data_IF_433686017102
#
_entry.id   IF_433686017102
#
_cell.length_a   1.000
_cell.length_b   1.000
_cell.length_c   1.000
_cell.angle_alpha   90.00
_cell.angle_beta   90.00
_cell.angle_gamma   90.00
#
_symmetry.space_group_name_H-M   'P 1'
#
loop_
_entity.id
_entity.type
_entity.pdbx_description
1 polymer ?
#
# COMPACT_ATOMS: atom_id res chain seq x y z
N UNK A 1 -19.74 -5.99 -25.07
CA UNK A 1 -19.38 -5.52 -23.75
C UNK A 1 -18.31 -6.67 -23.22
N UNK A 2 -16.96 -6.19 -23.65
CA UNK A 2 -15.70 -6.62 -22.64
C UNK A 2 -15.62 -7.10 -21.48
N UNK A 3 -15.79 -8.79 -21.68
CA UNK A 3 -15.51 -9.02 -20.18
C UNK A 3 -13.78 -9.23 -19.66
N UNK A 4 -13.53 -8.60 -18.96
CA UNK A 4 -12.20 -9.35 -18.55
C UNK A 4 -12.41 -10.33 -18.07
N UNK A 5 -11.30 -11.57 -18.04
CA UNK A 5 -11.45 -12.44 -17.34
C UNK A 5 -10.98 -12.25 -15.85
N UNK A 6 -12.08 -12.80 -15.06
CA UNK A 6 -11.64 -12.31 -14.00
C UNK A 6 -10.41 -13.24 -13.35
N UNK A 7 -9.98 -12.51 -12.49
CA UNK A 7 -8.47 -13.21 -11.48
C UNK A 7 -9.56 -14.12 -10.74
N UNK A 8 -8.58 -15.49 -11.19
CA UNK A 8 -8.95 -16.59 -10.61
C UNK A 8 -9.29 -16.57 -9.23
N UNK A 9 -8.22 -15.67 -8.31
CA UNK A 9 -8.15 -15.77 -6.97
C UNK A 9 -6.76 -16.57 -6.81
N UNK A 10 -6.79 -17.76 -7.27
CA UNK A 10 -5.89 -18.51 -7.31
C UNK A 10 -4.20 -18.08 -8.15
N UNK A 11 -3.78 -16.81 -8.40
CA UNK A 11 -2.54 -16.52 -8.48
C UNK A 11 -1.61 -16.28 -6.71
N UNK A 12 -0.63 -16.32 -7.09
CA UNK A 12 0.41 -16.59 -6.05
C UNK A 12 1.23 -15.15 -6.05
N UNK A 13 1.44 -15.03 -4.95
CA UNK A 13 2.53 -13.96 -4.73
C UNK A 13 4.12 -14.30 -4.69
N UNK A 14 4.81 -13.24 -5.89
CA UNK A 14 6.07 -14.25 -6.14
C UNK A 14 7.57 -12.92 -5.69
N UNK A 15 8.40 -13.74 -5.60
CA UNK A 15 9.56 -12.68 -5.46
C UNK A 15 10.71 -13.38 -6.16
N UNK A 16 11.35 -12.74 -7.34
CA UNK A 16 12.04 -13.14 -8.32
C UNK A 16 11.59 -14.39 -9.38
N UNK A 17 10.74 -14.26 -9.16
CA UNK A 17 9.27 -15.26 -10.35
C UNK A 17 9.36 -16.80 -9.11
N UNK A 18 9.99 -16.71 -8.22
CA UNK A 18 9.38 -17.82 -7.50
C UNK A 18 8.41 -17.36 -6.36
N UNK A 19 7.50 -18.66 -6.69
CA UNK A 19 6.42 -18.19 -5.76
C UNK A 19 6.82 -18.31 -3.77
N UNK A 20 6.23 -17.26 -3.17
CA UNK A 20 6.09 -17.11 -1.68
C UNK A 20 5.00 -17.47 -1.38
N UNK A 21 3.86 -16.83 -1.59
CA UNK A 21 2.84 -17.83 -1.30
C UNK A 21 1.63 -18.24 -1.95
N UNK A 22 1.51 -19.46 -2.08
CA UNK A 22 0.34 -20.00 -3.08
C UNK A 22 -1.24 -19.30 -2.76
N UNK A 23 -1.98 -19.42 -3.90
CA UNK A 23 -3.26 -18.78 -3.38
C UNK A 23 -3.67 -17.75 -3.09
N UNK A 24 -2.48 -16.65 -2.99
CA UNK A 24 -2.75 -15.67 -2.07
C UNK A 24 -3.46 -14.42 -2.37
N UNK A 25 -3.86 -14.43 -3.57
CA UNK A 25 -4.90 -13.24 -4.22
C UNK A 25 -6.09 -14.68 -4.16
N UNK A 26 -6.55 -15.43 -3.30
CA UNK A 26 -7.77 -15.90 -3.15
C UNK A 26 -8.12 -15.14 -1.94
N UNK A 27 -7.34 -14.97 -0.86
CA UNK A 27 -7.32 -14.73 0.33
C UNK A 27 -7.99 -13.18 0.06
N UNK A 28 -7.57 -12.41 -0.95
CA UNK A 28 -7.47 -11.33 -0.86
C UNK A 28 -9.07 -10.98 -1.95
N UNK A 29 -9.09 -11.31 -2.50
CA UNK A 29 -10.52 -11.58 -3.25
C UNK A 29 -11.47 -12.11 -2.49
N UNK A 30 -11.57 -13.08 -1.51
CA UNK A 30 -12.23 -13.33 -0.01
C UNK A 30 -12.69 -11.71 0.31
N UNK A 31 -12.45 -11.03 -0.07
CA UNK A 31 -12.32 -9.40 0.64
C UNK A 31 -13.08 -8.13 -0.26
N UNK A 32 -13.04 -8.81 -1.29
CA UNK A 32 -13.23 -7.66 -2.47
C UNK A 32 -13.36 -7.87 -4.12
N UNK A 33 -14.23 -7.56 -4.73
CA UNK A 33 -14.55 -7.52 -6.86
C UNK A 33 -13.72 -6.57 -6.97
N UNK A 34 -12.33 -7.40 -7.88
CA UNK A 34 -11.31 -5.83 -8.78
C UNK A 34 -10.59 -6.70 -9.74
N UNK A 35 -9.94 -5.41 -10.50
CA UNK A 35 -8.86 -5.61 -10.85
C UNK A 35 -7.74 -5.03 -10.44
N UNK A 36 -6.62 -5.69 -10.00
CA UNK A 36 -4.95 -5.17 -9.35
C UNK A 36 -4.79 -3.69 -9.53
N UNK A 37 -5.24 -3.25 -11.36
CA UNK A 37 -4.24 -1.89 -11.31
C UNK A 37 -5.02 -0.98 -11.56
N UNK A 38 -6.21 -1.33 -10.34
CA UNK A 38 -6.68 0.09 -10.28
C UNK A 38 -6.24 1.06 -8.77
N UNK A 39 -6.23 2.22 -9.03
CA UNK A 39 -5.42 2.63 -7.66
C UNK A 39 -6.46 2.38 -6.40
N UNK A 40 -7.63 2.47 -6.26
CA UNK A 40 -8.38 1.85 -5.21
C UNK A 40 -7.81 0.62 -4.55
N UNK A 41 -7.73 -0.54 -5.78
CA UNK A 41 -7.74 -1.71 -5.05
C UNK A 41 -6.22 -2.23 -4.69
N UNK A 42 -5.00 -1.30 -5.60
CA UNK A 42 -3.54 -1.44 -5.21
C UNK A 42 -3.71 -0.55 -3.65
N UNK A 43 -4.79 0.14 -3.46
CA UNK A 43 -4.94 0.71 -2.30
C UNK A 43 -4.79 -0.30 -0.98
N UNK A 44 -5.71 -0.90 -1.31
CA UNK A 44 -6.44 -2.27 -0.26
C UNK A 44 -5.36 -3.41 -0.49
N UNK A 45 -4.88 -3.79 -1.39
CA UNK A 45 -4.07 -4.70 -1.78
C UNK A 45 -2.02 -4.28 -0.69
N UNK A 46 -2.05 -2.94 -1.28
CA UNK A 46 -0.74 -2.68 -0.63
C UNK A 46 -1.12 -3.12 1.21
N UNK A 47 -2.11 -2.56 1.64
CA UNK A 47 -2.29 -2.91 3.10
C UNK A 47 -2.38 -4.37 3.45
N UNK A 48 -3.09 -4.94 2.65
CA UNK A 48 -3.06 -6.40 3.02
C UNK A 48 -1.31 -7.06 2.88
N UNK A 49 -0.98 -6.49 1.99
CA UNK A 49 0.83 -6.94 1.77
C UNK A 49 1.20 -6.64 3.26
N UNK A 50 1.07 -5.59 3.29
CA UNK A 50 1.55 -4.95 5.06
C UNK A 50 1.28 -5.65 6.00
N UNK A 51 0.03 -6.30 6.08
CA UNK A 51 -0.41 -6.94 7.11
C UNK A 51 0.05 -8.42 6.72
N UNK A 52 -0.09 -8.77 5.96
CA UNK A 52 0.51 -10.18 5.85
C UNK A 52 2.08 -10.43 5.83
N UNK A 53 2.64 -9.38 6.07
CA UNK A 53 3.98 -9.39 6.23
C UNK A 53 4.16 -8.67 7.94
N UNK A 54 3.11 -8.28 8.49
CA UNK A 54 3.08 -8.22 9.86
C UNK A 54 2.73 -9.44 10.59
N UNK A 55 1.88 -10.24 10.04
CA UNK A 55 1.57 -11.42 10.50
C UNK A 55 2.95 -12.80 10.14
N UNK A 56 3.59 -12.40 9.96
CA UNK A 56 5.01 -13.14 9.94
C UNK A 56 6.06 -13.14 11.13
N UNK A 57 5.96 -12.28 11.38
CA UNK A 57 6.05 -12.43 13.03
C UNK A 57 6.18 -12.84 13.95
N UNK A 58 6.78 -13.97 14.17
CA UNK A 58 6.69 -15.13 15.40
C UNK A 58 7.10 -14.26 16.92
N UNK A 59 6.15 -13.95 17.75
CA UNK A 59 7.02 -14.01 19.03
C UNK A 59 5.83 -13.49 20.03
N UNK A 60 5.44 -13.61 21.27
CA UNK A 60 4.63 -13.15 22.09
C UNK A 60 4.51 -11.14 22.38
N UNK A 61 5.78 -10.42 21.84
CA UNK A 61 5.82 -9.88 22.18
C UNK A 61 5.20 -8.51 20.98
N UNK A 62 5.68 -9.13 19.69
CA UNK A 62 4.89 -8.23 18.40
C UNK A 62 3.51 -8.92 17.76
N UNK A 63 2.58 -8.51 18.41
CA UNK A 63 1.19 -8.93 17.68
C UNK A 63 0.16 -8.10 16.95
N UNK A 64 -0.45 -8.90 16.25
CA UNK A 64 -1.44 -8.35 15.20
C UNK A 64 -2.63 -8.62 15.41
N UNK A 65 -3.41 -8.08 15.76
CA UNK A 65 -5.35 -8.49 15.28
C UNK A 65 -5.49 -9.60 13.97
N UNK A 66 -5.59 -10.93 13.87
CA UNK A 66 -5.40 -11.78 13.15
C UNK A 66 -7.05 -11.81 12.71
N UNK A 67 -8.06 -11.15 13.00
CA UNK A 67 -8.96 -10.72 12.25
C UNK A 67 -9.55 -9.42 11.72
N UNK A 68 -7.90 -8.83 11.54
CA UNK A 68 -8.42 -7.03 11.46
C UNK A 68 -8.82 -6.91 10.44
N UNK A 69 -9.39 -7.70 9.36
CA UNK A 69 -9.92 -6.93 7.96
C UNK A 69 -11.56 -7.79 7.77
N UNK A 70 -11.46 -8.72 9.38
CA UNK A 70 -13.42 -9.29 9.12
C UNK A 70 -13.73 -8.16 9.93
N UNK A 71 -13.14 -7.05 10.87
CA UNK A 71 -13.89 -6.52 11.63
C UNK A 71 -13.54 -5.04 11.17
N UNK A 72 -13.12 -4.65 10.33
CA UNK A 72 -12.80 -2.96 9.71
C UNK A 72 -13.62 -2.46 9.10
N UNK A 73 -14.22 -1.55 9.21
CA UNK A 73 -15.12 -0.61 8.87
C UNK A 73 -14.32 0.49 8.37
N UNK A 74 -15.11 0.74 6.90
CA UNK A 74 -14.32 1.83 5.77
C UNK A 74 -14.24 3.47 6.54
N UNK A 75 -14.95 3.40 7.66
CA UNK A 75 -14.56 4.71 8.51
C UNK A 75 -13.32 4.89 9.63
N UNK A 76 -12.63 3.85 9.53
CA UNK A 76 -11.82 3.32 10.75
C UNK A 76 -10.55 4.30 10.18
N UNK A 77 -10.15 5.15 11.09
CA UNK A 77 -9.26 6.57 10.75
C UNK A 77 -7.91 5.53 10.65
N UNK A 78 -7.50 4.48 10.86
CA UNK A 78 -6.06 3.75 10.74
C UNK A 78 -6.18 2.79 9.67
N UNK A 79 -5.45 2.46 9.19
CA UNK A 79 -5.29 1.34 8.08
C UNK A 79 -5.19 0.16 8.73
N UNK A 80 -4.59 0.34 9.48
CA UNK A 80 -3.55 -1.39 10.29
C UNK A 80 -3.10 -0.87 11.80
N UNK A 81 -3.07 -1.95 12.65
CA UNK A 81 -2.84 -1.83 14.22
C UNK A 81 -2.03 -3.01 14.23
N UNK A 82 -0.36 -2.55 15.47
CA UNK A 82 -0.17 -3.51 15.82
C UNK A 82 0.33 -3.39 17.60
N UNK A 83 0.47 -4.24 18.32
CA UNK A 83 0.97 -3.97 19.46
C UNK A 83 2.37 -4.81 19.47
N UNK A 84 3.29 -3.75 20.40
CA UNK A 84 4.56 -4.46 20.57
C UNK A 84 4.92 -4.21 22.18
N UNK A 85 4.76 -5.42 23.00
CA UNK A 85 3.98 -5.87 24.41
C UNK A 85 2.70 -5.28 24.39
N UNK A 86 2.87 -4.38 25.73
CA UNK A 86 1.21 -3.72 25.72
C UNK A 86 1.09 -2.74 25.39
N UNK A 87 1.80 -2.20 24.08
CA UNK A 87 1.85 -0.75 23.42
C UNK A 87 0.96 -0.62 21.98
N UNK A 88 0.07 -0.56 21.80
CA UNK A 88 -0.68 -0.53 20.67
C UNK A 88 -0.36 0.75 19.91
N UNK A 89 0.26 0.44 18.63
CA UNK A 89 0.73 1.68 17.67
C UNK A 89 -0.55 1.39 16.24
N UNK A 90 -0.51 2.41 15.42
CA UNK A 90 -1.37 2.56 14.68
C UNK A 90 -0.28 2.94 13.20
N UNK A 91 -0.99 2.06 12.16
CA UNK A 91 -0.25 2.50 10.59
C UNK A 91 -1.26 2.90 9.84
N UNK A 92 -0.89 3.77 8.85
CA UNK A 92 -1.11 4.14 7.83
C UNK A 92 -0.38 3.88 6.48
N UNK A 93 -1.27 3.34 5.53
CA UNK A 93 -0.80 3.28 4.82
C UNK A 93 -0.98 4.02 3.65
N UNK A 94 -0.14 4.32 2.95
CA UNK A 94 -0.11 5.14 1.09
C UNK A 94 0.01 4.11 0.06
N UNK A 95 -0.55 4.18 -1.19
CA UNK A 95 -0.03 3.87 -2.16
C UNK A 95 0.17 4.47 -3.46
N UNK A 96 1.22 4.30 -4.40
CA UNK A 96 1.22 4.85 -5.78
C UNK A 96 2.25 3.57 -6.38
N UNK A 97 2.12 4.15 -7.87
CA UNK A 97 2.83 3.53 -8.72
C UNK A 97 3.60 3.90 -9.59
N UNK A 98 4.67 3.10 -10.18
CA UNK A 98 5.54 4.65 -11.30
C UNK A 98 5.20 5.14 -12.44
N UNK A 99 3.70 4.40 -13.14
CA UNK A 99 2.87 4.68 -13.91
C UNK A 99 2.23 6.14 -13.52
N UNK A 100 1.93 6.45 -12.42
CA UNK A 100 0.75 7.38 -12.36
C UNK A 100 1.35 8.89 -12.48
N UNK A 101 1.06 9.80 -12.85
CA UNK A 101 1.48 11.15 -13.21
C UNK A 101 1.32 12.15 -12.43
N UNK A 102 1.10 11.83 -11.04
CA UNK A 102 0.72 12.46 -9.76
C UNK A 102 2.09 11.53 -8.61
N UNK A 103 3.10 11.54 -8.50
CA UNK A 103 4.08 11.04 -7.68
C UNK A 103 3.96 11.41 -6.21
N UNK A 104 2.61 12.54 -6.07
CA UNK A 104 2.69 12.57 -4.42
C UNK A 104 1.68 11.74 -3.45
N UNK A 105 1.79 11.15 -2.79
CA UNK A 105 1.15 10.48 -1.53
C UNK A 105 0.25 11.58 -0.16
N UNK A 106 -0.99 11.48 -0.45
CA UNK A 106 -1.66 12.21 0.45
C UNK A 106 -1.38 12.22 1.82
N UNK A 107 -1.11 12.74 3.09
CA UNK A 107 -0.79 12.18 4.09
C UNK A 107 -2.21 12.43 5.16
N UNK A 108 -3.32 13.88 4.40
CA UNK A 108 -4.51 14.42 5.39
C UNK A 108 -3.83 14.89 6.52
N UNK A 109 -4.25 16.15 7.38
CA UNK A 109 -4.11 16.57 8.64
C UNK A 109 -5.26 16.30 9.33
N UNK A 110 -5.42 15.98 10.50
CA UNK A 110 -6.21 15.68 11.34
C UNK A 110 -7.07 17.35 11.28
N UNK A 111 -8.29 17.46 11.02
CA UNK A 111 -9.15 18.77 10.92
C UNK A 111 -10.07 17.84 11.64
N UNK A 112 -10.23 18.73 13.13
CA UNK A 112 -11.46 18.13 13.94
C UNK A 112 -12.33 19.22 14.73
N UNK A 113 -13.32 19.22 15.78
CA UNK A 113 -14.04 19.37 16.79
C UNK A 113 -13.50 19.12 18.01
N UNK A 114 -12.73 19.93 18.99
CA UNK A 114 -13.08 19.64 20.13
C UNK A 114 -14.72 20.23 21.03
N UNK A 115 -15.38 19.24 21.08
CA UNK A 115 -16.60 19.61 21.86
C UNK A 115 -16.72 19.34 23.06
N UNK A 116 -15.60 19.35 23.88
CA UNK A 116 -15.56 20.17 25.04
C UNK A 116 -15.51 21.77 25.19
N UNK A 117 -14.47 22.08 24.19
CA UNK A 117 -14.14 23.43 24.43
C UNK A 117 -15.25 24.37 23.46
N UNK A 118 -16.16 23.38 22.60
CA UNK A 118 -16.46 23.69 21.47
C UNK A 118 -15.57 24.66 20.19
N UNK A 119 -14.79 24.37 20.01
CA UNK A 119 -13.44 24.81 19.12
C UNK A 119 -13.03 23.96 17.70
N UNK A 120 -12.65 24.19 16.70
CA UNK A 120 -12.03 23.74 15.90
C UNK A 120 -10.59 23.24 16.17
N UNK A 121 -10.25 22.00 16.24
CA UNK A 121 -8.98 21.24 17.20
C UNK A 121 -7.89 22.52 16.23
N UNK A 122 -6.79 23.25 16.94
CA UNK A 122 -6.32 24.31 16.15
C UNK A 122 -5.02 23.49 15.89
N UNK A 123 -4.84 22.54 16.32
CA UNK A 123 -3.68 21.93 16.11
C UNK A 123 -3.31 20.77 15.26
N UNK A 124 -2.83 21.00 13.54
CA UNK A 124 -3.01 19.87 12.63
C UNK A 124 -1.94 18.75 13.54
N UNK A 125 -2.07 17.35 13.21
CA UNK A 125 -1.73 16.51 13.48
C UNK A 125 -1.92 15.42 12.54
N UNK A 126 -1.15 14.60 12.31
CA UNK A 126 -1.49 13.31 11.79
C UNK A 126 -1.95 12.29 12.68
N UNK A 127 -3.03 11.11 12.33
CA UNK A 127 -3.51 10.24 12.65
C UNK A 127 -2.86 9.31 13.29
N UNK A 128 -1.60 8.66 12.48
CA UNK A 128 -1.54 7.31 12.73
C UNK A 128 0.00 7.46 13.30
N UNK A 129 0.71 6.72 14.02
CA UNK A 129 2.29 6.61 14.45
C UNK A 129 3.04 6.18 13.75
N UNK A 130 3.01 5.74 12.66
CA UNK A 130 3.26 5.43 11.46
C UNK A 130 2.86 5.69 10.07
N UNK A 131 3.39 6.18 9.07
CA UNK A 131 3.18 6.01 7.51
C UNK A 131 4.09 5.13 7.08
N UNK A 132 3.19 3.87 6.00
CA UNK A 132 4.19 3.34 5.45
C UNK A 132 3.33 3.84 4.10
N UNK A 133 4.22 4.04 3.20
CA UNK A 133 4.16 4.37 1.73
C UNK A 133 4.93 3.21 0.81
N UNK A 134 3.59 2.61 0.22
CA UNK A 134 3.99 1.62 -0.56
C UNK A 134 4.60 2.10 -2.17
N UNK A 135 5.35 1.91 -2.70
CA UNK A 135 6.05 2.32 -3.59
C UNK A 135 5.40 0.82 -4.98
N UNK A 136 5.19 1.05 -6.00
CA UNK A 136 5.26 0.07 -7.15
C UNK A 136 5.25 0.17 -8.16
N UNK A 137 6.84 -0.42 -8.63
CA UNK A 137 7.38 -0.19 -10.11
C UNK A 137 6.52 -1.20 -10.72
N UNK A 138 5.67 -0.46 -11.64
CA UNK A 138 5.28 -1.02 -12.55
C UNK A 138 6.06 -1.00 -14.38
N UNK A 139 5.42 -1.71 -15.23
CA UNK A 139 6.56 -2.03 -16.69
C UNK A 139 5.54 -0.79 -17.20
N UNK A 140 6.26 0.42 -17.47
CA UNK A 140 5.49 2.02 -18.48
C UNK A 140 5.23 1.33 -19.82
N UNK A 141 5.78 0.89 -20.53
CA UNK A 141 6.08 0.09 -21.50
C UNK A 141 4.70 -0.89 -22.10
N UNK A 142 4.27 -1.69 -20.97
CA UNK A 142 3.26 -2.37 -20.94
C UNK A 142 2.14 -1.54 -20.74
N UNK A 143 1.60 -0.40 -19.58
CA UNK A 143 1.25 0.52 -19.09
C UNK A 143 1.05 0.97 -20.34
N UNK A 144 1.97 1.48 -21.10
CA UNK A 144 1.17 2.44 -22.46
C UNK A 144 1.04 1.72 -23.27
N UNK A 145 1.39 0.47 -23.54
CA UNK A 145 0.64 -0.22 -24.30
C UNK A 145 -1.32 -0.43 -24.53
N UNK A 146 -1.71 -0.67 -22.99
CA UNK A 146 -2.52 -0.90 -22.93
C UNK A 146 -3.44 0.28 -22.79
N UNK A 147 -2.86 1.79 -22.48
CA UNK A 147 -3.49 2.76 -22.48
C UNK A 147 -3.63 3.16 -23.99
N UNK A 148 -2.82 2.76 -24.91
CA UNK A 148 -2.92 3.18 -26.51
C UNK A 148 -4.18 1.94 -27.16
N UNK A 149 -3.77 1.12 -26.40
CA UNK A 149 -5.14 -0.30 -27.11
C UNK A 149 -6.75 0.87 -26.28
N UNK A 150 -6.53 1.24 -25.13
CA UNK A 150 -8.39 2.10 -24.74
C UNK A 150 -8.35 2.95 -25.74
N UNK A 151 -7.19 4.22 -25.28
CA UNK A 151 -7.04 5.41 -26.89
C UNK A 151 -7.95 4.89 -28.03
N UNK A 152 -7.52 4.16 -28.62
CA UNK A 152 -8.20 3.28 -30.54
C UNK A 152 -9.27 3.19 -30.19
N UNK A 153 -9.31 2.15 -29.10
CA UNK A 153 -10.50 1.48 -29.02
C UNK A 153 -12.44 2.30 -28.49
N UNK A 154 -11.31 3.60 -27.80
CA UNK A 154 -12.82 4.53 -27.58
C UNK A 154 -12.77 5.89 -28.00
N UNK A 155 -12.20 5.76 -29.65
CA UNK A 155 -12.44 6.41 -31.27
C UNK A 155 -13.18 5.45 -31.79
N UNK A 156 -13.01 3.87 -31.76
CA UNK A 156 -13.84 3.35 -32.72
C UNK A 156 -13.51 1.77 -32.45
N UNK A 157 -14.39 0.97 -32.83
CA UNK A 157 -14.63 -0.91 -32.43
C UNK A 157 -14.22 -1.18 -33.41
N UNK A 158 -13.47 -0.83 -34.50
CA UNK A 158 -13.38 -1.66 -35.43
C UNK A 158 -11.83 -1.79 -35.37
N UNK A 159 -11.00 -1.16 -34.65
CA UNK A 159 -9.85 -1.47 -34.13
C UNK A 159 -9.52 -2.46 -33.37
N UNK A 160 -10.78 -2.65 -32.83
CA UNK A 160 -10.76 -3.96 -31.81
C UNK A 160 -10.90 -5.62 -32.06
N UNK A 161 -9.37 -5.49 -33.45
CA UNK A 161 -9.42 -7.15 -34.10
C UNK A 161 -9.06 -8.28 -32.71
N UNK A 162 -9.28 -9.31 -33.11
CA UNK A 162 -9.06 -10.37 -32.29
C UNK A 162 -7.40 -10.51 -31.81
N UNK A 163 -6.70 -10.32 -32.95
CA UNK A 163 -5.21 -9.96 -32.74
C UNK A 163 -4.72 -8.68 -31.41
N UNK A 164 -5.36 -7.71 -31.73
CA UNK A 164 -5.29 -6.25 -31.20
C UNK A 164 -5.69 -6.72 -29.15
N UNK A 165 -6.81 -7.72 -29.43
CA UNK A 165 -7.43 -8.07 -28.06
C UNK A 165 -6.32 -9.21 -27.46
N UNK A 166 -5.81 -10.39 -27.97
CA UNK A 166 -4.95 -10.68 -27.34
C UNK A 166 -3.74 -10.37 -26.96
N UNK A 167 -3.72 -9.08 -27.69
CA UNK A 167 -2.05 -8.49 -26.95
C UNK A 167 -2.42 -7.86 -25.55
N UNK A 168 -3.63 -7.10 -25.77
CA UNK A 168 -4.16 -6.44 -24.69
C UNK A 168 -4.66 -7.06 -23.45
N UNK A 169 -5.15 -8.39 -23.68
CA UNK A 169 -5.06 -9.32 -22.51
C UNK A 169 -3.80 -9.63 -21.95
N UNK A 170 -2.61 -10.34 -22.81
CA UNK A 170 -1.42 -10.68 -22.60
C UNK A 170 -0.47 -8.94 -21.65
N UNK A 171 -0.66 -8.07 -22.45
CA UNK A 171 -0.45 -6.97 -21.36
C UNK A 171 -0.79 -7.13 -20.24
N UNK A 172 -1.70 -6.82 -19.74
CA UNK A 172 -2.71 -6.89 -18.44
C UNK A 172 -3.08 -7.98 -17.41
N UNK A 173 -2.52 -9.47 -18.05
CA UNK A 173 -1.89 -10.22 -17.15
C UNK A 173 -0.54 -10.08 -16.90
N UNK A 174 0.28 -9.36 -18.15
CA UNK A 174 1.54 -9.08 -17.55
C UNK A 174 2.22 -8.06 -16.41
N UNK A 175 1.09 -7.00 -16.57
CA UNK A 175 1.01 -5.67 -15.36
C UNK A 175 0.67 -6.61 -13.97
N UNK A 176 -0.62 -7.51 -14.02
CA UNK A 176 -1.12 -7.95 -13.07
C UNK A 176 -0.20 -8.92 -11.99
N UNK A 177 1.29 -9.73 -13.14
CA UNK A 177 1.98 -10.58 -12.88
C UNK A 177 3.22 -9.32 -11.91
N UNK A 178 3.27 -8.42 -12.62
CA UNK A 178 3.93 -6.83 -12.11
C UNK A 178 3.57 -6.80 -10.46
N UNK A 179 2.04 -6.47 -10.29
CA UNK A 179 1.69 -5.97 -9.23
C UNK A 179 2.00 -6.93 -8.28
N UNK A 180 2.11 -8.27 -8.71
CA UNK A 180 2.07 -9.62 -7.50
C UNK A 180 3.47 -10.07 -7.20
N UNK A 181 4.31 -9.16 -8.05
CA UNK A 181 5.87 -9.97 -8.08
C UNK A 181 6.06 -8.70 -6.52
N UNK A 182 6.69 -9.19 -5.58
CA UNK A 182 7.27 -8.05 -4.19
C UNK A 182 8.16 -7.67 -4.41
N UNK A 183 9.39 -7.97 -5.37
CA UNK A 183 10.14 -7.72 -5.94
C UNK A 183 9.89 -6.25 -6.24
N UNK A 184 9.25 -5.78 -7.06
CA UNK A 184 8.58 -4.74 -7.31
C UNK A 184 8.21 -3.65 -6.04
N UNK A 185 7.76 -3.97 -5.31
CA UNK A 185 7.18 -3.21 -4.04
C UNK A 185 8.83 -2.87 -2.99
N UNK A 186 8.29 -1.39 -3.12
CA UNK A 186 9.13 -0.48 -1.86
C UNK A 186 8.43 -0.33 -0.92
N UNK A 187 8.59 -0.35 0.64
CA UNK A 187 7.74 0.20 1.51
C UNK A 187 9.12 1.06 2.03
N UNK A 188 8.17 2.53 2.39
CA UNK A 188 9.15 3.88 3.20
C UNK A 188 8.18 3.65 4.47
N UNK A 189 8.95 3.56 5.58
CA UNK A 189 8.22 3.61 7.04
C UNK A 189 8.40 4.99 7.26
N UNK A 190 8.15 6.16 7.62
CA UNK A 190 8.06 7.27 8.34
C UNK A 190 7.21 7.49 9.60
N UNK A 191 7.71 7.44 10.88
CA UNK A 191 7.25 8.21 11.94
C UNK A 191 6.39 9.56 11.92
N UNK A 192 4.99 9.58 12.56
CA UNK A 192 4.50 10.61 12.54
C UNK A 192 5.28 11.95 12.38
N UNK A 193 6.12 11.90 13.86
CA UNK A 193 6.90 13.53 13.96
C UNK A 193 7.88 13.92 13.04
N UNK A 194 8.16 13.16 12.16
CA UNK A 194 8.93 13.23 10.95
C UNK A 194 8.14 13.83 9.75
N UNK A 195 6.77 14.01 9.67
CA UNK A 195 6.25 14.30 8.18
C UNK A 195 6.40 15.48 8.38
N UNK A 196 6.39 16.17 9.52
CA UNK A 196 6.63 17.85 9.38
C UNK A 196 5.27 18.59 9.35
N UNK A 197 4.22 17.63 9.87
CA UNK A 197 2.74 18.51 8.73
C UNK A 197 1.98 18.45 7.63
N UNK A 198 3.27 17.92 6.82
CA UNK A 198 3.39 18.00 5.40
C UNK A 198 1.51 17.35 5.00
N UNK A 199 0.94 17.85 4.23
CA UNK A 199 -0.78 17.34 3.53
C UNK A 199 -0.26 16.01 2.85
N UNK A 200 0.84 16.17 2.12
CA UNK A 200 1.38 15.24 1.04
C UNK A 200 2.75 15.32 0.93
N UNK A 201 3.32 14.12 0.57
CA UNK A 201 5.20 14.21 0.27
C UNK A 201 5.32 13.60 -1.35
N UNK A 202 6.26 13.32 -1.75
CA UNK A 202 6.36 12.77 -3.06
C UNK A 202 7.47 11.66 -2.69
N UNK A 203 7.94 10.47 -3.86
CA UNK A 203 8.92 9.75 -3.44
C UNK A 203 10.19 10.40 -3.65
N UNK A 204 10.62 11.50 -3.94
CA UNK A 204 11.44 12.33 -3.88
C UNK A 204 12.43 12.72 -2.15
N UNK A 205 11.36 13.22 -2.15
CA UNK A 205 11.13 13.77 -0.39
C UNK A 205 11.45 12.76 0.39
N UNK A 206 10.52 11.61 0.54
CA UNK A 206 10.43 9.94 1.37
C UNK A 206 12.02 9.46 0.87
N UNK A 207 12.99 9.61 -0.27
CA UNK A 207 14.37 9.33 -0.32
C UNK A 207 15.35 10.01 0.49
N UNK A 208 14.61 11.30 -0.12
CA UNK A 208 15.78 12.55 1.19
C UNK A 208 15.27 12.15 2.46
N UNK A 209 14.56 12.01 2.76
CA UNK A 209 14.05 11.17 4.60
C UNK A 209 14.58 10.30 5.07
N UNK A 210 15.00 9.08 4.52
CA UNK A 210 15.52 7.74 4.10
C UNK A 210 17.28 8.60 4.44
N UNK A 211 17.72 9.22 3.54
CA UNK A 211 19.09 9.51 3.72
C UNK A 211 19.48 10.67 4.76
N UNK A 212 18.19 11.50 5.37
CA UNK A 212 18.55 11.83 6.71
C UNK A 212 18.16 11.16 8.03
N UNK A 213 17.64 10.06 7.78
CA UNK A 213 17.60 8.87 8.77
C UNK A 213 16.09 9.54 9.39
N UNK A 214 15.28 10.17 9.20
CA UNK A 214 13.78 10.10 9.59
C UNK A 214 12.81 8.99 8.80
N UNK A 215 13.19 8.47 7.59
CA UNK A 215 12.30 7.47 6.98
C UNK A 215 13.14 6.31 7.25
N UNK A 216 12.93 5.42 6.69
CA UNK A 216 13.78 3.63 6.41
C UNK A 216 12.51 3.12 5.24
N UNK A 217 13.59 2.99 4.38
CA UNK A 217 12.85 2.13 2.51
C UNK A 217 13.34 0.56 2.91
N UNK A 218 12.43 -0.41 2.86
CA UNK A 218 12.64 -1.71 2.52
C UNK A 218 11.53 -2.50 1.72
N UNK A 219 12.00 -4.27 1.52
CA UNK A 219 11.04 -4.55 1.17
C UNK A 219 10.16 -5.67 2.35
N UNK A 220 9.13 -6.17 0.99
CA UNK A 220 7.92 -7.02 2.09
C UNK A 220 8.77 -7.70 3.18
N UNK A 221 9.67 -8.46 3.49
CA UNK A 221 10.15 -9.48 3.97
C UNK A 221 10.97 -8.40 5.34
N UNK A 222 11.61 -7.30 5.26
CA UNK A 222 12.16 -6.73 5.98
C UNK A 222 11.26 -5.83 6.62
N UNK A 223 10.07 -5.36 5.97
CA UNK A 223 9.14 -4.65 6.86
C UNK A 223 9.10 -4.20 8.00
N UNK A 224 8.40 -5.64 8.90
CA UNK A 224 7.81 -6.02 10.42
C UNK A 224 8.92 -5.25 11.08
N UNK A 225 10.55 -6.24 10.99
CA UNK A 225 11.42 -5.96 11.55
C UNK A 225 11.60 -4.20 11.71
N UNK A 226 11.85 -3.65 10.60
CA UNK A 226 11.82 -2.15 10.55
C UNK A 226 10.79 -1.45 11.42
N UNK A 227 9.31 -1.72 11.06
CA UNK A 227 8.19 -1.36 12.37
C UNK A 227 8.49 -1.24 13.84
N UNK A 228 9.32 -2.74 14.05
CA UNK A 228 9.42 -3.26 14.95
C UNK A 228 10.63 -2.16 15.42
N UNK A 229 11.56 -1.93 15.05
CA UNK A 229 12.52 -1.55 15.42
C UNK A 229 12.26 0.16 15.56
N UNK A 230 11.29 0.88 14.80
CA UNK A 230 10.98 2.12 14.78
C UNK A 230 10.06 2.40 15.95
N UNK A 231 9.08 1.45 16.37
CA UNK A 231 8.69 1.52 17.79
C UNK A 231 9.35 1.34 18.80
N UNK A 232 10.07 0.66 18.68
CA UNK A 232 11.21 0.30 20.50
C UNK A 232 11.77 1.68 20.09
N UNK A 233 12.14 2.54 19.36
CA UNK A 233 13.09 3.56 19.37
C UNK A 233 12.06 4.83 19.44
N UNK A 234 10.64 5.25 19.62
CA UNK A 234 9.55 5.91 19.79
C UNK A 234 9.49 5.53 21.41
N UNK A 235 9.51 4.09 21.31
CA UNK A 235 8.97 3.89 23.16
C UNK A 235 10.23 4.25 23.70
N UNK A 236 11.50 4.14 23.50
CA UNK A 236 12.89 4.71 24.25
C UNK A 236 13.26 6.30 24.40
N UNK A 237 12.47 6.91 22.93
CA UNK A 237 12.69 8.72 23.83
C UNK A 237 11.47 8.68 24.31
N UNK A 238 10.51 8.20 24.18
CA UNK A 238 9.28 8.48 25.07
C UNK A 238 10.00 8.72 26.66
N UNK A 239 10.54 7.24 27.24
CA UNK A 239 11.22 7.47 28.51
C UNK A 239 12.23 8.52 28.83
N UNK A 240 12.70 8.93 28.09
CA UNK A 240 13.62 9.60 28.44
C UNK A 240 13.45 11.18 28.27
N UNK A 241 12.46 11.06 28.29
CA UNK A 241 11.77 12.91 28.48
C UNK A 241 10.78 12.81 29.72
#
# INVERSE_FOLDING_TARGET
MFQLDPLCGDEPLTSGGTIKEENFVKSFWGWNNSALHNPMVRGYFAEFLIYRALLKMDGQRFQVPISHFATRIESDVHDLVFFLDDVKYTIQVKSKDSYSQDQFFKTSLVQGFNYATNTPIKTPSHWSDFYVFAYLQLDEVLCDLVKGFHFEWNKSLVTQTEKNKRIFKQCQDEIVRSVLELDNWSFYIVEQAHLDLKSEISLAQLTTSVSERKACVCNYERLPYMLMRMALLKRARALSC
#
